data_IF_465960520206
#
_entry.id   IF_465960520206
#
_cell.length_a   1.000
_cell.length_b   1.000
_cell.length_c   1.000
_cell.angle_alpha   90.00
_cell.angle_beta   90.00
_cell.angle_gamma   90.00
#
_symmetry.space_group_name_H-M   'P 1'
#
loop_
_entity.id
_entity.type
_entity.pdbx_description
1 polymer ?
#
# COMPACT_ATOMS: atom_id res chain seq x y z
N UNK A 1 -9.06 4.28 5.50
CA UNK A 1 -9.62 5.97 4.70
C UNK A 1 -9.55 5.10 3.39
N UNK A 2 -8.67 4.34 2.71
CA UNK A 2 -8.31 4.30 1.68
C UNK A 2 -9.68 3.94 0.45
N UNK A 3 -10.80 3.45 0.91
CA UNK A 3 -11.76 2.92 0.44
C UNK A 3 -12.90 4.42 0.11
N UNK A 4 -12.73 5.51 0.92
CA UNK A 4 -13.03 6.62 0.37
C UNK A 4 -13.72 6.76 -0.78
N UNK A 5 -12.49 6.75 -1.62
CA UNK A 5 -12.81 7.20 -3.23
C UNK A 5 -13.87 6.14 -3.72
N UNK A 6 -14.00 5.04 -3.58
CA UNK A 6 -15.07 4.69 -4.23
C UNK A 6 -16.80 5.37 -4.11
N UNK A 7 -16.77 6.56 -3.60
CA UNK A 7 -18.13 7.26 -3.65
C UNK A 7 -18.14 8.19 -4.96
N UNK A 8 -16.86 7.91 -5.76
CA UNK A 8 -16.94 8.81 -6.84
C UNK A 8 -17.69 7.54 -7.85
N UNK A 9 -17.71 6.62 -7.90
CA UNK A 9 -18.48 5.43 -8.73
C UNK A 9 -20.05 5.89 -8.58
N UNK A 10 -20.81 6.72 -7.93
CA UNK A 10 -21.90 7.36 -7.90
C UNK A 10 -22.32 7.78 -8.75
N UNK A 11 -23.45 7.50 -9.03
CA UNK A 11 -24.70 7.96 -10.45
C UNK A 11 -24.20 9.28 -10.49
N UNK A 12 -23.85 10.49 -9.50
CA UNK A 12 -23.40 11.65 -9.42
C UNK A 12 -21.96 12.40 -9.78
N UNK A 13 -21.31 11.31 -10.20
CA UNK A 13 -19.58 11.54 -10.76
C UNK A 13 -19.42 10.11 -11.66
N UNK A 14 -19.39 9.36 -11.92
CA UNK A 14 -18.89 8.11 -12.38
C UNK A 14 -19.48 7.71 -13.43
N UNK A 15 -21.00 7.31 -12.61
CA UNK A 15 -21.77 6.81 -13.02
C UNK A 15 -22.34 5.48 -13.40
N UNK A 16 -21.10 4.90 -13.97
CA UNK A 16 -21.04 3.33 -14.74
C UNK A 16 -21.52 2.28 -14.12
N UNK A 17 -21.50 1.44 -14.41
CA UNK A 17 -22.40 0.19 -14.05
C UNK A 17 -21.62 -0.96 -13.70
N UNK A 18 -21.74 -1.92 -12.87
CA UNK A 18 -21.10 -3.34 -12.68
C UNK A 18 -19.53 -3.08 -12.50
N UNK A 19 -18.72 -1.62 -12.02
CA UNK A 19 -17.06 -1.68 -12.12
C UNK A 19 -16.92 -2.86 -10.75
N UNK A 20 -16.12 -3.89 -11.64
CA UNK A 20 -15.78 -5.11 -10.35
C UNK A 20 -14.55 -4.18 -9.45
N UNK A 21 -15.25 -4.56 -7.82
CA UNK A 21 -14.41 -3.84 -7.09
C UNK A 21 -14.09 -5.72 -5.73
N UNK A 22 -12.84 -5.65 -5.73
CA UNK A 22 -11.96 -6.95 -4.82
C UNK A 22 -11.85 -6.25 -3.61
N UNK A 23 -12.84 -7.17 -2.68
CA UNK A 23 -12.76 -6.89 -1.37
C UNK A 23 -12.71 -8.28 -0.59
N UNK A 24 -12.29 -7.94 0.58
CA UNK A 24 -12.10 -8.72 1.47
C UNK A 24 -13.43 -9.04 2.18
N UNK A 25 -13.16 -10.09 3.07
CA UNK A 25 -14.56 -9.88 3.69
C UNK A 25 -15.34 -9.47 4.42
N UNK A 26 -14.61 -8.63 5.33
CA UNK A 26 -14.44 -7.71 6.29
C UNK A 26 -15.21 -6.19 5.47
N UNK A 27 -14.22 -6.43 4.59
CA UNK A 27 -14.58 -5.09 3.79
C UNK A 27 -15.70 -4.91 3.11
N UNK A 28 -16.52 -5.92 2.81
CA UNK A 28 -17.60 -6.21 1.88
C UNK A 28 -18.31 -6.26 2.78
N UNK A 29 -18.39 -6.78 3.56
CA UNK A 29 -19.49 -6.81 4.92
C UNK A 29 -19.95 -5.51 5.09
N UNK A 30 -18.95 -4.59 5.42
CA UNK A 30 -18.73 -3.21 5.43
C UNK A 30 -19.56 -2.49 4.28
N UNK A 31 -18.95 -2.33 2.92
CA UNK A 31 -19.37 -1.82 2.20
C UNK A 31 -21.10 -2.40 1.69
N UNK A 32 -21.61 -3.31 2.08
CA UNK A 32 -22.68 -3.83 2.02
C UNK A 32 -23.62 -3.62 2.81
N UNK A 33 -23.19 -3.30 4.44
CA UNK A 33 -24.25 -2.79 5.58
C UNK A 33 -24.11 -1.63 5.68
N UNK A 34 -23.37 -0.56 5.01
CA UNK A 34 -23.19 0.61 5.72
C UNK A 34 -23.72 1.83 4.33
N UNK A 35 -24.56 2.78 4.63
CA UNK A 35 -24.68 3.86 3.88
C UNK A 35 -23.40 4.67 4.23
N UNK A 36 -23.15 5.62 3.10
CA UNK A 36 -24.32 5.42 1.57
C UNK A 36 -23.08 4.28 0.98
N UNK A 37 -22.22 3.74 1.09
CA UNK A 37 -21.69 2.58 0.23
C UNK A 37 -22.26 1.41 -0.43
N UNK A 38 -23.47 0.89 0.17
CA UNK A 38 -24.48 0.11 -0.06
C UNK A 38 -25.45 0.58 -1.38
N UNK A 39 -25.22 1.66 -0.85
CA UNK A 39 -26.16 2.63 -2.62
C UNK A 39 -25.59 2.12 -3.40
N UNK A 40 -24.46 1.99 -4.15
CA UNK A 40 -23.56 1.96 -4.65
C UNK A 40 -23.65 0.62 -5.53
N UNK A 41 -24.11 -0.51 -4.41
CA UNK A 41 -24.15 -2.35 -4.51
C UNK A 41 -25.71 -2.25 -5.24
N UNK A 42 -26.87 -1.44 -4.41
CA UNK A 42 -27.97 -1.66 -4.88
C UNK A 42 -28.49 -1.16 -5.86
N UNK A 43 -27.30 -0.25 -6.91
CA UNK A 43 -27.62 0.95 -8.07
C UNK A 43 -26.71 0.16 -8.93
N UNK A 44 -26.36 -0.79 -9.00
CA UNK A 44 -24.89 -1.36 -9.73
C UNK A 44 -24.12 -0.88 -9.96
N UNK A 45 -23.85 0.35 -9.50
CA UNK A 45 -22.67 0.80 -9.95
C UNK A 45 -21.19 0.40 -9.29
N UNK A 46 -21.10 -0.72 -8.59
CA UNK A 46 -19.91 -1.40 -8.23
C UNK A 46 -20.75 -2.51 -7.83
N UNK A 47 -20.03 -3.72 -8.56
CA UNK A 47 -20.03 -5.17 -8.56
C UNK A 47 -18.71 -5.91 -7.46
N UNK A 48 -19.17 -6.51 -6.27
CA UNK A 48 -17.88 -6.69 -4.66
C UNK A 48 -17.61 -8.19 -5.90
N UNK A 49 -16.43 -8.01 -5.97
CA UNK A 49 -16.00 -9.52 -6.21
C UNK A 49 -15.44 -9.83 -4.82
N UNK A 50 -15.07 -10.81 -4.58
CA UNK A 50 -14.70 -11.75 -3.49
C UNK A 50 -13.21 -11.67 -3.12
N UNK A 51 -12.28 -11.40 -2.45
CA UNK A 51 -10.99 -11.81 -2.38
C UNK A 51 -10.60 -12.95 -1.07
N UNK A 52 -9.99 -13.23 -1.19
CA UNK A 52 -9.23 -14.02 0.26
C UNK A 52 -7.64 -14.10 0.55
N UNK A 53 -7.22 -13.39 1.44
CA UNK A 53 -5.96 -13.32 1.42
C UNK A 53 -4.82 -14.70 1.08
N UNK A 54 -3.76 -14.37 0.51
CA UNK A 54 -3.15 -15.72 0.20
C UNK A 54 -3.84 -16.51 -1.34
N UNK A 55 -4.88 -15.79 -1.12
CA UNK A 55 -5.27 -16.67 -2.32
C UNK A 55 -5.34 -15.40 -4.14
N UNK A 56 -4.37 -16.36 -4.63
CA UNK A 56 -4.38 -15.94 -6.16
C UNK A 56 -5.17 -15.16 -7.01
N UNK A 57 -5.13 -13.95 -7.58
CA UNK A 57 -6.39 -13.91 -8.12
C UNK A 57 -5.48 -13.54 -10.16
N UNK A 58 -6.44 -14.14 -10.75
CA UNK A 58 -5.82 -13.76 -12.54
C UNK A 58 -6.88 -12.77 -12.50
N UNK A 59 -6.06 -11.73 -12.58
CA UNK A 59 -6.85 -10.71 -13.39
C UNK A 59 -7.05 -10.28 -15.54
N UNK A 60 -5.68 -11.15 -15.79
CA UNK A 60 -5.96 -11.59 -17.22
C UNK A 60 -4.69 -12.68 -17.39
N UNK A 61 -4.18 -13.02 -18.97
CA UNK A 61 -2.92 -13.73 -18.87
C UNK A 61 -1.91 -13.02 -18.64
N UNK A 62 -1.19 -11.78 -18.29
CA UNK A 62 -0.59 -11.19 -18.16
C UNK A 62 -0.13 -10.26 -16.53
N UNK A 63 -1.22 -10.78 -15.61
CA UNK A 63 -1.21 -9.89 -14.45
C UNK A 63 -2.07 -11.03 -13.56
N UNK A 64 -1.67 -11.11 -11.98
CA UNK A 64 -2.00 -11.68 -11.47
C UNK A 64 -1.78 -11.08 -10.32
N UNK A 65 -2.90 -10.93 -8.99
CA UNK A 65 -2.70 -10.12 -7.60
C UNK A 65 -2.81 -11.48 -6.75
N UNK A 66 -1.95 -11.25 -5.77
CA UNK A 66 -2.42 -11.91 -4.19
C UNK A 66 -1.92 -10.90 -3.54
N UNK A 67 -3.89 -10.96 -2.36
CA UNK A 67 -3.44 -10.11 -1.31
C UNK A 67 -3.01 -10.89 -0.05
N UNK A 68 -1.98 -10.27 0.78
CA UNK A 68 -1.99 -10.80 2.15
C UNK A 68 -2.39 -9.63 3.15
N UNK A 69 -2.50 -10.13 4.26
CA UNK A 69 -2.55 -9.71 5.33
C UNK A 69 -1.80 -9.05 6.09
N UNK A 70 -1.31 -7.56 6.74
CA UNK A 70 -0.76 -6.47 6.71
C UNK A 70 -1.57 -6.09 8.35
N UNK A 71 -0.72 -6.41 9.48
CA UNK A 71 -0.79 -5.20 10.76
C UNK A 71 -1.05 -4.09 10.59
N UNK A 72 -2.65 -3.51 10.64
CA UNK A 72 -2.97 -2.00 10.78
C UNK A 72 -4.48 -2.18 11.73
N UNK A 73 -4.86 -0.76 11.29
CA UNK A 73 -6.07 -0.48 11.72
C UNK A 73 -7.66 -1.27 11.17
N UNK A 74 -7.41 -2.43 12.20
CA UNK A 74 -8.73 -3.10 11.33
C UNK A 74 -10.16 -3.43 11.70
N UNK A 75 -10.60 -2.77 12.40
CA UNK A 75 -11.44 -2.74 13.46
C UNK A 75 -12.70 -2.76 12.57
N UNK A 76 -13.20 -2.59 11.51
CA UNK A 76 -13.86 -2.53 10.20
C UNK A 76 -13.62 -3.43 8.85
N UNK A 77 -12.48 -3.24 8.62
CA UNK A 77 -11.84 -4.47 7.70
C UNK A 77 -10.49 -4.96 7.71
N UNK A 78 -9.97 -5.37 7.31
CA UNK A 78 -8.71 -6.38 7.05
C UNK A 78 -8.36 -5.30 6.39
N UNK A 79 -6.71 -5.02 6.76
CA UNK A 79 -5.58 -4.25 6.09
C UNK A 79 -4.80 -5.68 5.19
N UNK A 80 -4.59 -4.40 3.83
CA UNK A 80 -4.15 -6.05 3.23
C UNK A 80 -2.65 -5.10 2.05
N UNK A 81 -1.96 -5.65 1.87
CA UNK A 81 -0.61 -5.06 1.10
C UNK A 81 -0.77 -6.86 -0.35
N UNK A 82 -0.32 -6.51 -1.52
CA UNK A 82 -0.07 -7.31 -2.42
C UNK A 82 0.98 -7.70 -3.08
N UNK A 83 1.08 -8.79 -3.15
CA UNK A 83 2.14 -9.05 -4.42
C UNK A 83 1.09 -8.86 -6.03
N UNK A 84 1.76 -8.36 -6.45
CA UNK A 84 1.05 -8.24 -8.05
C UNK A 84 2.62 -8.80 -9.25
N UNK A 85 2.37 -9.98 -9.87
CA UNK A 85 3.19 -10.84 -10.82
C UNK A 85 2.84 -10.60 -12.25
N UNK A 86 3.78 -9.82 -13.12
CA UNK A 86 4.08 -9.37 -14.06
C UNK A 86 4.10 -10.91 -14.96
N UNK A 87 4.29 -10.47 -16.60
CA UNK A 87 4.98 -11.66 -17.20
C UNK A 87 6.16 -11.46 -17.09
N UNK A 88 7.20 -10.25 -16.84
CA UNK A 88 8.37 -9.97 -16.49
C UNK A 88 9.00 -9.75 -15.03
N UNK A 89 8.08 -9.65 -14.02
CA UNK A 89 9.38 -8.66 -13.10
C UNK A 89 7.28 -8.88 -11.85
N UNK A 90 8.14 -8.99 -10.57
CA UNK A 90 7.11 -9.12 -9.65
C UNK A 90 7.72 -7.66 -8.59
N UNK A 91 6.31 -7.24 -8.15
CA UNK A 91 6.01 -5.63 -6.98
C UNK A 91 5.34 -6.53 -5.82
N UNK A 92 5.84 -6.60 -4.46
CA UNK A 92 5.26 -6.29 -3.44
C UNK A 92 4.92 -4.53 -3.54
N UNK A 93 3.28 -4.55 -2.88
CA UNK A 93 2.75 -3.47 -2.11
C UNK A 93 2.02 -3.25 -0.92
N UNK A 94 2.64 -2.21 0.13
CA UNK A 94 2.22 -2.03 1.48
C UNK A 94 2.63 -0.51 1.52
N UNK A 95 1.00 -0.13 1.19
CA UNK A 95 0.99 1.04 1.18
C UNK A 95 0.81 1.85 2.80
N UNK A 96 0.34 0.74 3.60
CA UNK A 96 -0.26 0.96 4.63
C UNK A 96 0.13 -0.17 5.66
N UNK A 97 0.70 0.48 7.14
CA UNK A 97 0.97 -0.93 8.00
C UNK A 97 1.52 -0.50 8.97
N UNK A 98 1.38 -1.00 10.24
CA UNK A 98 2.18 -1.17 11.39
C UNK A 98 3.31 -1.24 11.05
N UNK A 99 4.09 -1.00 12.39
CA UNK A 99 5.74 -1.14 12.39
C UNK A 99 5.91 -2.11 12.07
N UNK A 100 7.09 -2.47 11.91
CA UNK A 100 7.10 -3.83 10.61
C UNK A 100 7.50 -4.95 11.71
N UNK A 101 7.98 -4.65 13.44
CA UNK A 101 8.38 -5.69 14.05
C UNK A 101 6.86 -6.42 14.76
N UNK A 102 5.45 -5.63 14.40
CA UNK A 102 4.48 -6.34 14.38
C UNK A 102 3.99 -7.18 13.48
N UNK A 103 4.44 -7.19 12.23
CA UNK A 103 4.21 -8.27 11.26
C UNK A 103 4.75 -9.40 11.44
N UNK A 104 4.02 -10.33 10.93
CA UNK A 104 4.75 -12.30 11.42
C UNK A 104 5.62 -12.47 10.59
N UNK A 105 6.03 -11.45 9.63
CA UNK A 105 7.01 -11.54 8.37
C UNK A 105 8.29 -10.70 7.80
N UNK A 106 9.28 -11.36 7.86
CA UNK A 106 10.46 -10.05 7.65
C UNK A 106 10.24 -9.36 6.40
N UNK A 107 10.11 -7.97 6.26
CA UNK A 107 10.07 -7.22 4.94
C UNK A 107 11.27 -7.02 4.38
N UNK A 108 12.58 -7.40 4.94
CA UNK A 108 13.83 -7.94 4.15
C UNK A 108 13.76 -9.21 3.27
N UNK A 109 13.34 -10.40 4.11
CA UNK A 109 13.28 -11.12 3.16
C UNK A 109 11.88 -11.13 1.96
N UNK A 110 10.72 -10.67 2.21
CA UNK A 110 9.62 -10.42 1.26
C UNK A 110 10.16 -9.42 0.05
N UNK A 111 11.15 -8.24 0.13
CA UNK A 111 11.58 -7.60 -0.60
C UNK A 111 12.65 -8.55 -1.43
N UNK A 112 13.54 -9.36 -1.12
CA UNK A 112 14.27 -10.04 -1.60
C UNK A 112 13.59 -11.18 -2.56
N UNK A 113 12.60 -11.43 -2.77
CA UNK A 113 11.61 -12.34 -3.63
C UNK A 113 11.15 -11.28 -4.82
N UNK A 114 11.18 -9.94 -4.60
CA UNK A 114 10.99 -9.38 -5.72
C UNK A 114 11.55 -8.18 -6.62
N UNK A 115 10.98 -7.51 -7.72
CA UNK A 115 11.86 -6.12 -8.10
C UNK A 115 11.54 -5.33 -7.79
N UNK A 116 10.38 -5.27 -7.09
CA UNK A 116 9.92 -3.61 -7.12
C UNK A 116 9.05 -4.12 -5.35
N UNK A 117 9.69 -2.87 -4.37
CA UNK A 117 8.87 -2.83 -3.25
C UNK A 117 8.33 -1.72 -3.05
N UNK A 118 7.15 -1.42 -3.48
CA UNK A 118 6.74 -0.43 -2.65
C UNK A 118 5.84 -0.72 -1.32
N UNK A 119 6.77 0.50 -0.66
CA UNK A 119 6.76 0.31 1.12
C UNK A 119 6.06 2.03 1.47
N UNK A 120 5.14 1.68 2.62
CA UNK A 120 4.47 2.65 3.31
C UNK A 120 5.71 3.90 3.79
N UNK A 121 5.72 4.91 3.63
CA UNK A 121 6.60 5.92 3.76
C UNK A 121 5.85 7.34 5.00
N UNK A 122 5.14 7.21 5.88
CA UNK A 122 3.71 7.97 5.96
C UNK A 122 4.82 8.82 6.87
N UNK A 123 5.70 9.00 7.79
CA UNK A 123 6.59 9.69 8.53
C UNK A 123 8.17 9.90 7.72
N UNK A 124 8.87 10.81 8.22
CA UNK A 124 10.20 10.24 7.77
C UNK A 124 11.06 9.48 9.36
N UNK A 125 10.30 10.40 10.80
CA UNK A 125 11.07 9.90 11.86
C UNK A 125 10.52 10.25 12.64
N UNK A 126 10.21 10.26 14.06
CA UNK A 126 9.43 10.41 15.11
C UNK A 126 9.49 12.03 15.96
N UNK A 127 10.59 12.79 15.27
CA UNK A 127 10.42 14.02 15.15
C UNK A 127 9.46 15.33 14.24
N UNK A 128 9.03 14.33 13.14
CA UNK A 128 8.28 15.13 12.25
C UNK A 128 6.69 15.77 12.64
N UNK A 129 6.41 15.29 13.59
CA UNK A 129 4.62 15.51 14.17
C UNK A 129 5.10 15.79 15.93
N UNK A 130 4.56 16.78 16.07
CA UNK A 130 4.24 16.99 17.95
C UNK A 130 3.18 16.40 18.48
N UNK A 131 3.27 15.52 18.13
CA UNK A 131 2.49 13.86 18.62
C UNK A 131 2.75 12.63 19.48
N UNK A 132 2.41 12.39 19.91
CA UNK A 132 3.14 10.97 20.87
C UNK A 132 2.81 9.92 19.88
N UNK A 133 4.39 9.46 19.63
CA UNK A 133 4.69 8.64 18.43
C UNK A 133 4.40 7.34 18.78
N UNK A 134 4.09 7.21 20.14
CA UNK A 134 3.50 5.53 20.46
C UNK A 134 1.77 5.23 19.95
N UNK A 135 1.42 6.74 19.11
CA UNK A 135 -0.11 6.89 18.54
C UNK A 135 0.18 6.62 17.16
N UNK A 136 1.49 6.34 16.90
CA UNK A 136 1.45 6.67 14.85
C UNK A 136 2.35 5.19 15.08
N UNK A 137 0.96 4.23 14.29
CA UNK A 137 1.41 2.76 13.93
C UNK A 137 2.51 2.67 12.76
N UNK A 138 2.54 3.44 11.93
CA UNK A 138 3.41 3.26 10.54
C UNK A 138 5.05 3.13 10.88
N UNK A 139 5.68 2.07 10.32
CA UNK A 139 7.00 2.54 10.66
C UNK A 139 7.52 4.00 9.47
N UNK A 140 8.58 4.58 10.45
CA UNK A 140 9.24 5.19 10.13
C UNK A 140 10.00 4.90 8.75
N UNK A 141 10.46 5.92 7.78
CA UNK A 141 11.49 5.79 6.59
C UNK A 141 12.56 5.59 7.81
N UNK A 142 13.26 6.24 8.66
CA UNK A 142 14.60 5.98 9.52
C UNK A 142 14.46 4.47 9.58
N UNK A 143 13.30 3.74 10.62
CA UNK A 143 13.66 2.66 11.23
C UNK A 143 13.70 1.93 9.53
N UNK A 144 12.74 1.91 8.70
CA UNK A 144 13.09 0.90 7.34
C UNK A 144 14.50 0.51 6.41
N UNK A 145 15.14 1.88 7.11
CA UNK A 145 16.16 2.35 6.13
C UNK A 145 17.58 1.31 7.47
N UNK A 146 17.13 1.54 8.50
CA UNK A 146 17.73 0.98 9.56
C UNK A 146 17.81 -0.70 9.51
N UNK A 147 16.97 -1.42 9.42
CA UNK A 147 16.69 -2.93 8.75
C UNK A 147 17.40 -3.02 7.83
N UNK A 148 17.12 -2.28 6.57
CA UNK A 148 18.53 -2.62 5.44
C UNK A 148 19.64 -2.08 5.48
N UNK A 149 20.25 -1.20 6.58
CA UNK A 149 21.27 -1.20 6.35
C UNK A 149 22.37 -2.19 6.39
N UNK A 150 22.42 -3.28 6.50
CA UNK A 150 23.70 -4.06 5.92
C UNK A 150 23.04 -4.66 4.65
N UNK A 151 21.68 -4.82 4.06
CA UNK A 151 21.27 -5.43 2.59
C UNK A 151 22.35 -4.64 1.53
N UNK A 152 22.43 -5.72 0.31
CA UNK A 152 22.68 -5.02 -0.94
C UNK A 152 22.50 -3.49 -1.27
N UNK A 153 23.49 -2.66 -2.12
CA UNK A 153 22.70 -1.94 -2.47
C UNK A 153 21.33 -2.35 -3.88
N UNK A 154 21.47 -3.40 -4.19
CA UNK A 154 20.84 -4.20 -5.40
C UNK A 154 19.13 -4.20 -4.75
N UNK A 155 19.75 -5.02 -3.07
CA UNK A 155 18.12 -4.95 -2.18
C UNK A 155 17.49 -3.71 -1.62
N UNK A 156 18.57 -2.44 -1.52
CA UNK A 156 17.67 -1.20 -1.38
C UNK A 156 17.31 -1.02 -2.37
N UNK A 157 17.89 -1.29 -3.74
CA UNK A 157 17.61 -0.33 -4.86
C UNK A 157 16.12 -0.74 -5.45
N UNK A 158 15.06 -2.02 -4.72
CA UNK A 158 14.25 -2.47 -5.30
C UNK A 158 13.48 -1.87 -4.21
N UNK A 159 13.66 -1.22 -2.86
CA UNK A 159 12.14 -0.13 -1.88
C UNK A 159 12.11 0.94 -2.75
N UNK A 160 11.26 1.25 -2.57
CA UNK A 160 10.17 2.22 -3.61
C UNK A 160 9.53 2.99 -2.20
N UNK A 161 9.65 4.05 -1.69
CA UNK A 161 8.72 4.75 -0.65
C UNK A 161 7.70 5.21 -1.51
N UNK A 162 6.45 4.92 -0.92
CA UNK A 162 5.24 5.75 -1.05
C UNK A 162 4.40 6.09 0.27
N UNK A 163 3.06 6.34 -0.04
CA UNK A 163 2.45 7.06 1.13
C UNK A 163 3.19 7.82 2.16
N UNK A 164 3.15 9.55 1.49
CA UNK A 164 3.54 10.13 2.59
C UNK A 164 2.51 11.33 2.88
N UNK A 165 2.75 11.13 4.37
CA UNK A 165 2.25 12.18 5.13
C UNK A 165 2.69 13.75 4.58
N UNK A 166 1.67 14.87 4.22
CA UNK A 166 1.85 16.03 4.25
C UNK A 166 2.82 16.73 4.28
N UNK A 167 3.25 16.44 5.87
CA UNK A 167 4.55 17.07 6.81
C UNK A 167 5.89 16.38 6.59
N UNK A 168 5.88 15.16 5.70
CA UNK A 168 7.22 14.70 5.63
C UNK A 168 8.18 15.39 4.91
N UNK A 169 9.51 15.25 4.88
CA UNK A 169 10.28 16.31 3.77
C UNK A 169 10.42 15.94 2.75
N UNK A 170 10.85 14.26 2.99
CA UNK A 170 10.96 13.07 2.19
C UNK A 170 9.42 13.45 0.69
N UNK A 171 8.63 14.08 0.86
CA UNK A 171 7.81 14.25 -0.17
C UNK A 171 8.64 14.90 -1.05
N UNK A 172 9.17 16.28 -0.54
CA UNK A 172 9.90 17.38 -1.58
C UNK A 172 10.96 16.33 -2.16
N UNK A 173 10.85 16.62 -3.78
CA UNK A 173 12.11 16.11 -4.26
C UNK A 173 13.95 16.68 -4.14
N UNK A 174 13.65 17.70 -4.22
CA UNK A 174 14.95 18.56 -4.17
C UNK A 174 14.58 18.60 -2.38
N UNK A 175 14.56 17.90 -1.22
CA UNK A 175 14.78 18.00 0.17
C UNK A 175 16.31 17.24 0.09
N UNK A 176 17.01 17.95 1.33
CA UNK A 176 17.87 17.06 1.78
C UNK A 176 17.95 15.61 2.17
N UNK A 177 16.99 15.67 2.69
CA UNK A 177 16.30 14.75 3.44
C UNK A 177 16.44 13.16 2.54
N UNK A 178 15.58 13.73 1.47
CA UNK A 178 15.38 12.28 0.77
C UNK A 178 16.69 12.34 -0.33
N UNK A 179 17.54 13.70 -0.55
CA UNK A 179 18.95 13.11 -1.27
C UNK A 179 19.56 12.40 -0.60
N UNK A 180 19.70 12.76 0.63
CA UNK A 180 20.44 11.61 1.51
C UNK A 180 19.74 9.91 1.52
N UNK A 181 18.81 10.09 1.71
CA UNK A 181 17.99 8.52 1.71
C UNK A 181 18.24 7.95 0.14
N UNK A 182 18.25 8.69 -0.99
CA UNK A 182 18.57 8.17 -2.55
C UNK A 182 20.19 7.87 -2.47
N UNK A 183 21.04 8.80 -2.25
CA UNK A 183 22.19 7.75 -1.76
C UNK A 183 22.75 7.06 -0.89
N UNK A 184 21.69 6.41 -0.09
CA UNK A 184 21.84 4.81 0.22
C UNK A 184 21.40 4.18 -0.53
N UNK A 185 20.71 4.19 -1.83
CA UNK A 185 20.25 3.21 -2.86
C UNK A 185 19.01 3.00 -2.80
N UNK A 186 17.77 3.87 -1.58
CA UNK A 186 16.96 3.56 -1.87
C UNK A 186 16.24 4.78 -2.50
N UNK A 187 14.62 4.26 -2.88
CA UNK A 187 13.86 5.04 -4.46
C UNK A 187 12.47 5.54 -3.49
N UNK A 188 11.88 6.86 -4.10
CA UNK A 188 11.03 7.29 -3.91
C UNK A 188 9.65 7.29 -5.40
N UNK A 189 8.88 7.21 -5.19
CA UNK A 189 7.85 7.06 -6.04
C UNK A 189 7.45 8.63 -6.39
N UNK A 190 7.40 9.38 -8.12
CA UNK A 190 6.59 10.20 -8.23
C UNK A 190 5.96 9.96 -8.78
N UNK A 191 4.32 11.06 -8.59
CA UNK A 191 3.49 10.94 -9.94
C UNK A 191 4.10 11.16 -11.13
N UNK A 192 3.63 10.13 -11.95
CA UNK A 192 3.80 9.58 -13.59
C UNK A 192 4.53 8.71 -14.14
N UNK A 193 5.56 8.00 -12.57
CA UNK A 193 6.91 7.12 -12.58
C UNK A 193 5.93 5.64 -12.96
N UNK A 194 6.34 4.86 -14.41
CA UNK A 194 6.24 4.03 -14.92
C UNK A 194 6.96 2.62 -14.27
N UNK A 195 5.90 1.55 -14.05
CA UNK A 195 6.89 0.57 -13.72
C UNK A 195 6.62 -1.00 -14.59
N UNK A 196 7.52 -1.42 -15.40
CA UNK A 196 7.25 -2.39 -15.85
C UNK A 196 7.01 -3.53 -15.18
N UNK A 197 6.10 -4.58 -15.35
CA UNK A 197 5.51 -5.94 -14.89
C UNK A 197 6.03 -7.24 -15.55
#
# INVERSE_FOLDING_TARGET
GHYTGLMYFGREAYGKKNIPVFAMPKMKSFLTNNGPWNQLIDLKNIAIKNIQHDSTMILNQQLKVTPFLVPHRDEFSETVGYKIEGTKKTSLFIPDIDKWKTWNKSIIEEVKKVDYAFLDATFLDQHEIKRAMSEVPHPFIQETIALFKNESLATKNKVIFIHFNHTNPALQKNSKQRKEIEKLGFRFANEGDNFEL
#
